data_IF_408911543943
#
_entry.id   IF_408911543943
#
_cell.length_a   1.000
_cell.length_b   1.000
_cell.length_c   1.000
_cell.angle_alpha   90.00
_cell.angle_beta   90.00
_cell.angle_gamma   90.00
#
_symmetry.space_group_name_H-M   'P 1'
#
loop_
_entity.id
_entity.type
_entity.pdbx_description
1 polymer ?
#
# COMPACT_ATOMS: atom_id res chain seq x y z
N UNK A 1 14.95 5.54 5.58
CA UNK A 1 13.88 6.03 6.27
C UNK A 1 12.57 5.44 5.53
N UNK A 2 11.57 4.98 6.90
CA UNK A 2 10.46 4.42 5.76
C UNK A 2 9.60 5.05 5.72
N UNK A 3 8.94 5.71 4.71
CA UNK A 3 7.65 6.58 3.81
C UNK A 3 6.78 6.15 4.30
N UNK A 4 5.49 7.17 4.90
CA UNK A 4 4.50 6.44 4.94
C UNK A 4 3.34 6.77 3.91
N UNK A 5 2.74 5.81 3.74
CA UNK A 5 1.47 5.43 2.14
C UNK A 5 0.57 6.53 2.50
N UNK A 6 0.00 7.41 2.20
CA UNK A 6 -0.90 8.28 2.40
C UNK A 6 -2.13 7.93 1.66
N UNK A 7 -1.99 7.29 0.24
CA UNK A 7 -2.57 6.90 -0.49
C UNK A 7 -3.32 5.64 0.45
N UNK A 8 -2.81 4.50 0.75
CA UNK A 8 -3.22 3.49 1.74
C UNK A 8 -4.12 4.01 2.62
N UNK A 9 -3.40 4.90 3.89
CA UNK A 9 -4.22 5.53 4.69
C UNK A 9 -5.83 5.92 4.41
N UNK A 10 -5.42 6.82 3.33
CA UNK A 10 -7.12 7.36 2.66
C UNK A 10 -7.80 6.02 1.95
N UNK A 11 -7.60 5.05 1.38
CA UNK A 11 -8.12 4.29 0.93
C UNK A 11 -8.75 3.20 2.25
N UNK A 12 -7.95 2.94 3.07
CA UNK A 12 -8.70 2.52 4.31
C UNK A 12 -9.47 2.97 5.23
N UNK A 13 -9.21 3.96 4.96
CA UNK A 13 -10.63 5.36 6.18
C UNK A 13 -11.74 5.30 4.94
N UNK A 14 -11.68 5.04 3.81
CA UNK A 14 -13.05 5.20 3.08
C UNK A 14 -13.39 3.70 3.00
N UNK A 15 -12.18 2.59 2.83
CA UNK A 15 -13.12 1.35 3.07
C UNK A 15 -13.99 1.27 4.47
N UNK A 16 -13.63 2.05 5.44
CA UNK A 16 -14.44 2.16 7.21
C UNK A 16 -15.37 2.90 6.88
N UNK A 17 -15.57 3.26 5.78
CA UNK A 17 -16.66 4.15 5.86
C UNK A 17 -16.37 5.36 6.59
N UNK A 18 -15.29 5.90 7.30
CA UNK A 18 -14.64 7.18 8.18
C UNK A 18 -14.77 8.18 7.50
N UNK A 19 -15.40 9.35 7.78
CA UNK A 19 -15.71 10.41 6.99
C UNK A 19 -14.68 11.34 7.80
N UNK A 20 -14.19 12.28 7.01
CA UNK A 20 -12.95 13.36 7.16
C UNK A 20 -12.89 14.12 8.69
N UNK A 21 -14.22 14.66 8.67
CA UNK A 21 -14.74 15.05 10.17
C UNK A 21 -14.48 14.00 11.06
N UNK A 22 -14.99 13.01 10.90
CA UNK A 22 -15.44 12.05 12.41
C UNK A 22 -13.46 11.21 12.37
N UNK A 23 -12.61 11.35 11.03
CA UNK A 23 -11.10 10.94 11.56
C UNK A 23 -10.46 11.53 12.44
N UNK A 24 -10.56 13.37 12.01
CA UNK A 24 -10.08 14.27 12.54
C UNK A 24 -10.72 14.22 14.13
N UNK A 25 -11.99 14.02 14.36
CA UNK A 25 -12.32 14.09 16.32
C UNK A 25 -10.94 12.58 16.47
N UNK A 26 -11.36 11.85 16.11
CA UNK A 26 -10.96 9.98 16.67
C UNK A 26 -9.03 10.44 16.57
N UNK A 27 -8.64 11.11 15.59
CA UNK A 27 -7.36 11.65 15.91
C UNK A 27 -6.69 12.61 16.90
N UNK A 28 -7.94 13.65 16.94
CA UNK A 28 -7.64 15.00 18.18
C UNK A 28 -7.99 15.91 17.34
N UNK A 29 -8.10 15.75 16.29
CA UNK A 29 -8.28 17.34 15.38
C UNK A 29 -9.46 18.14 15.58
N UNK A 30 -9.61 19.15 15.54
CA UNK A 30 -10.84 20.19 15.78
C UNK A 30 -11.31 20.34 14.60
N UNK A 31 -11.16 20.41 13.46
CA UNK A 31 -11.05 20.47 12.00
C UNK A 31 -10.87 19.64 10.94
N UNK A 32 -11.91 18.78 10.46
CA UNK A 32 -11.35 18.16 9.23
C UNK A 32 -10.59 18.41 8.04
N UNK A 33 -9.72 19.46 7.73
CA UNK A 33 -8.97 20.20 7.10
C UNK A 33 -7.70 20.00 7.38
N UNK A 34 -7.52 20.24 8.93
CA UNK A 34 -6.58 19.50 9.58
C UNK A 34 -6.00 17.86 9.33
N UNK A 35 -7.04 17.26 9.25
CA UNK A 35 -6.58 15.62 8.90
C UNK A 35 -6.48 15.80 7.45
N UNK A 36 -7.58 16.47 6.59
CA UNK A 36 -7.04 16.08 5.16
C UNK A 36 -5.85 17.07 4.22
N UNK A 37 -5.04 17.92 5.59
CA UNK A 37 -4.34 17.82 4.52
C UNK A 37 -2.83 17.18 4.78
N UNK A 38 -3.09 16.08 5.89
CA UNK A 38 -1.81 14.79 5.87
C UNK A 38 -2.29 13.71 4.94
N UNK A 39 -3.04 13.71 4.91
CA UNK A 39 -3.87 12.51 3.65
C UNK A 39 -3.31 13.04 2.04
N UNK A 40 -3.32 14.34 1.75
CA UNK A 40 -2.85 14.77 0.55
C UNK A 40 -1.21 15.24 0.66
N UNK A 41 -0.75 15.07 1.77
CA UNK A 41 0.71 15.29 1.53
C UNK A 41 1.54 16.92 1.58
N UNK A 42 0.26 18.17 2.18
CA UNK A 42 0.16 19.08 2.54
C UNK A 42 1.16 19.27 3.78
N UNK A 43 0.80 18.04 4.90
CA UNK A 43 1.34 18.31 6.26
C UNK A 43 2.03 16.85 6.09
N UNK A 44 2.71 16.66 7.09
CA UNK A 44 3.28 15.20 7.38
C UNK A 44 2.53 14.94 8.71
N UNK A 45 2.27 13.35 8.83
CA UNK A 45 2.01 12.88 10.56
C UNK A 45 2.66 13.16 11.49
N UNK A 46 2.73 13.41 12.66
CA UNK A 46 3.33 13.60 13.93
C UNK A 46 2.87 12.15 14.11
N UNK A 47 4.30 11.59 14.90
CA UNK A 47 4.46 10.02 15.11
C UNK A 47 2.92 9.87 15.88
N UNK A 48 2.81 10.56 16.97
CA UNK A 48 1.56 10.25 17.60
C UNK A 48 0.15 9.81 17.24
N UNK A 49 0.27 10.96 16.58
CA UNK A 49 -1.26 10.83 15.44
C UNK A 49 -1.19 10.07 14.55
N UNK A 50 -0.02 9.31 14.23
CA UNK A 50 0.41 8.08 12.98
C UNK A 50 -0.13 6.91 13.87
N UNK A 51 0.21 7.05 15.13
CA UNK A 51 -0.16 5.73 15.40
C UNK A 51 -1.64 5.60 16.24
N UNK A 52 -2.57 6.64 16.50
CA UNK A 52 -3.87 6.96 16.75
C UNK A 52 -4.56 6.27 15.50
N UNK A 53 -4.34 7.13 14.16
CA UNK A 53 -4.82 6.90 12.92
C UNK A 53 -4.50 4.95 12.31
N UNK A 54 -3.49 4.40 12.74
CA UNK A 54 -3.62 2.63 12.94
C UNK A 54 -4.44 2.25 13.78
N UNK A 55 -4.57 2.43 15.25
CA UNK A 55 -5.81 2.28 15.68
C UNK A 55 -7.04 2.24 15.61
N UNK A 56 -7.23 3.37 15.00
CA UNK A 56 -9.00 3.69 14.12
C UNK A 56 -9.10 3.14 13.17
N UNK A 57 -7.98 2.61 12.39
CA UNK A 57 -8.17 1.74 10.73
C UNK A 57 -7.95 0.10 11.68
N UNK A 58 -7.64 -0.26 12.94
CA UNK A 58 -7.35 -1.40 13.13
C UNK A 58 -6.20 -1.77 12.96
N UNK A 59 -5.29 -1.65 11.69
CA UNK A 59 -4.36 -1.79 10.48
C UNK A 59 -3.08 -1.66 11.71
N UNK A 60 -2.02 -2.88 11.62
CA UNK A 60 -0.53 -2.53 12.00
C UNK A 60 0.35 -1.18 11.68
N UNK A 61 0.57 -0.82 12.31
CA UNK A 61 1.13 0.19 12.38
C UNK A 61 2.39 0.59 11.15
N UNK A 62 3.22 -0.57 10.92
CA UNK A 62 4.37 -1.27 10.32
C UNK A 62 3.34 -0.80 8.75
N UNK A 63 1.92 -1.73 8.21
CA UNK A 63 1.67 -1.35 7.27
C UNK A 63 1.05 -0.41 6.64
N UNK A 64 1.11 0.92 7.40
CA UNK A 64 1.14 2.11 6.77
C UNK A 64 2.34 3.11 6.25
N UNK A 65 2.99 2.62 5.81
CA UNK A 65 4.55 2.47 5.50
C UNK A 65 4.59 1.73 3.69
N UNK A 66 4.90 2.38 3.00
CA UNK A 66 5.16 1.28 1.91
C UNK A 66 6.65 0.30 2.63
N UNK A 67 6.21 -0.54 1.74
CA UNK A 67 7.02 -1.74 1.83
C UNK A 67 8.32 -1.57 1.13
N UNK A 68 9.51 -1.97 1.53
CA UNK A 68 10.67 -1.84 0.69
C UNK A 68 10.24 -2.92 -0.53
N UNK A 69 10.78 -2.49 -1.53
CA UNK A 69 10.33 -3.51 -2.63
C UNK A 69 12.10 -3.95 -2.76
N UNK A 70 11.88 -5.21 -1.89
CA UNK A 70 12.69 -6.28 -2.39
C UNK A 70 12.43 -7.63 -3.32
N UNK A 71 12.20 -6.69 -4.82
CA UNK A 71 11.47 -7.16 -5.76
C UNK A 71 13.26 -8.69 -5.88
N UNK A 72 12.22 -9.76 -5.24
CA UNK A 72 13.15 -10.82 -5.51
C UNK A 72 12.69 -11.33 -7.31
N UNK A 73 13.42 -10.09 -8.15
CA UNK A 73 13.32 -10.34 -9.53
C UNK A 73 14.50 -11.40 -10.32
N UNK A 74 14.83 -12.49 -8.97
CA UNK A 74 15.71 -13.68 -9.41
C UNK A 74 15.16 -14.78 -8.68
N UNK A 75 14.37 -15.90 -8.62
CA UNK A 75 14.93 -16.84 -9.27
C UNK A 75 14.24 -17.54 -10.20
N UNK A 76 14.50 -17.31 -11.92
CA UNK A 76 14.09 -18.13 -12.86
C UNK A 76 14.98 -18.18 -14.00
N UNK A 77 15.57 -16.99 -13.76
CA UNK A 77 16.37 -16.87 -15.54
C UNK A 77 17.93 -17.24 -15.11
N UNK A 78 18.12 -17.62 -13.96
CA UNK A 78 19.28 -17.77 -13.18
C UNK A 78 19.82 -19.46 -13.55
N UNK A 79 18.57 -20.50 -13.65
CA UNK A 79 18.67 -21.55 -13.61
C UNK A 79 18.32 -21.80 -15.23
N UNK A 80 19.35 -22.39 -15.98
CA UNK A 80 19.44 -22.87 -17.22
C UNK A 80 18.87 -24.02 -17.25
N UNK A 81 17.48 -24.16 -17.37
CA UNK A 81 16.98 -25.54 -17.48
C UNK A 81 16.19 -24.92 -19.20
N UNK A 82 16.76 -25.57 -19.99
CA UNK A 82 16.24 -26.19 -21.14
C UNK A 82 14.53 -26.54 -21.35
N UNK A 83 13.94 -25.48 -22.04
CA UNK A 83 12.71 -25.70 -21.94
C UNK A 83 11.91 -26.04 -23.56
N UNK A 84 12.16 -27.32 -23.88
CA UNK A 84 11.84 -27.62 -25.14
C UNK A 84 11.15 -26.95 -25.85
N UNK A 85 11.04 -26.23 -26.85
CA UNK A 85 9.79 -25.49 -27.74
C UNK A 85 8.91 -27.14 -28.82
N UNK A 86 7.87 -27.03 -28.00
CA UNK A 86 6.93 -27.85 -28.04
C UNK A 86 6.78 -27.95 -29.88
N UNK A 87 7.00 -28.22 -30.76
CA UNK A 87 7.13 -28.78 -32.15
C UNK A 87 6.03 -29.35 -31.85
N UNK A 88 5.14 -28.36 -33.13
CA UNK A 88 3.79 -28.80 -33.57
C UNK A 88 4.10 -29.74 -34.97
N UNK A 89 4.17 -31.04 -34.89
CA UNK A 89 4.47 -31.20 -36.39
C UNK A 89 2.86 -31.38 -37.19
N UNK A 90 3.62 -30.70 -38.46
CA UNK A 90 1.95 -30.53 -39.05
C UNK A 90 2.82 -31.79 -40.26
N UNK A 91 3.05 -33.00 -40.34
CA UNK A 91 2.82 -34.02 -40.84
C UNK A 91 1.88 -34.20 -42.08
N UNK A 92 2.05 -34.13 -43.28
CA UNK A 92 1.71 -34.24 -44.10
C UNK A 92 -0.23 -35.07 -44.58
N UNK A 93 -1.02 -34.85 -45.85
CA UNK A 93 -0.58 -35.40 -46.93
C UNK A 93 -1.77 -35.14 -47.52
N UNK A 94 -2.44 -34.83 -48.76
CA UNK A 94 -1.09 -35.36 -50.34
C UNK A 94 -1.85 -34.03 -50.81
#
# INVERSE_FOLDING_TARGET
MKRVDLAKIKLLRKNKNISLDEMARKVGYESPNGYYYLEIGRGRFPAETLAKVADVLETPIEELFFEDEVTEMAICVLAGKNTPMRQVNKQIER
#
